data_IF_637573514451
#
_entry.id   IF_637573514451
#
_cell.length_a   1.000
_cell.length_b   1.000
_cell.length_c   1.000
_cell.angle_alpha   90.00
_cell.angle_beta   90.00
_cell.angle_gamma   90.00
#
_symmetry.space_group_name_H-M   'P 1'
#
loop_
_entity.id
_entity.type
_entity.pdbx_description
1 polymer ?
#
# COMPACT_ATOMS: atom_id res chain seq x y z
N UNK A 1 25.95 19.76 -1.27
CA UNK A 1 25.91 19.72 0.45
C UNK A 1 24.35 19.12 -0.21
N UNK A 2 23.72 17.88 0.90
CA UNK A 2 22.00 17.79 0.82
C UNK A 2 21.46 18.42 2.18
N UNK A 3 20.12 18.76 1.87
CA UNK A 3 19.78 19.25 3.02
C UNK A 3 19.80 20.43 3.56
N UNK A 4 20.19 21.61 2.68
CA UNK A 4 20.56 22.79 3.48
C UNK A 4 19.87 23.60 3.85
N UNK A 5 19.77 24.93 4.52
CA UNK A 5 18.66 25.54 5.18
C UNK A 5 17.91 26.68 3.71
N UNK A 6 18.49 26.90 3.00
CA UNK A 6 18.55 27.52 1.76
C UNK A 6 17.44 26.58 0.96
N UNK A 7 17.67 25.40 0.86
CA UNK A 7 16.64 24.66 0.31
C UNK A 7 15.34 24.28 1.20
N UNK A 8 15.63 24.52 2.50
CA UNK A 8 13.95 24.04 3.08
C UNK A 8 13.15 25.46 3.27
N UNK A 9 14.19 26.56 3.10
CA UNK A 9 13.32 27.84 3.12
C UNK A 9 12.68 28.14 1.56
N UNK A 10 13.44 27.71 0.79
CA UNK A 10 12.45 27.68 -1.03
C UNK A 10 11.07 27.20 -0.82
N UNK A 11 10.70 26.19 0.31
CA UNK A 11 9.62 25.70 0.20
C UNK A 11 8.46 26.38 1.37
N UNK A 12 7.27 26.72 0.37
CA UNK A 12 6.17 27.60 1.02
C UNK A 12 5.08 26.55 1.63
N UNK A 13 5.22 26.43 2.75
CA UNK A 13 4.35 25.89 3.98
C UNK A 13 3.22 25.98 4.16
N UNK A 14 3.01 27.34 3.89
CA UNK A 14 1.37 28.04 3.77
C UNK A 14 0.57 27.76 2.57
N UNK A 15 1.39 28.21 1.06
CA UNK A 15 0.80 27.52 -0.21
C UNK A 15 0.91 26.17 -0.49
N UNK A 16 1.53 25.34 0.46
CA UNK A 16 1.44 24.02 0.23
C UNK A 16 0.63 23.42 0.74
N UNK A 17 -0.19 24.02 2.01
CA UNK A 17 -1.15 23.25 2.91
C UNK A 17 -2.34 23.43 1.98
N UNK A 18 -2.59 24.93 1.42
CA UNK A 18 -3.64 25.24 0.72
C UNK A 18 -3.98 24.33 -0.44
N UNK A 19 -2.66 24.15 -1.72
CA UNK A 19 -2.78 23.53 -2.50
C UNK A 19 -3.04 21.60 -2.50
N UNK A 20 -2.62 21.36 -0.98
CA UNK A 20 -3.08 20.16 -0.72
C UNK A 20 -4.86 19.64 -0.31
N UNK A 21 -5.29 21.10 1.05
CA UNK A 21 -6.83 21.15 0.59
C UNK A 21 -7.62 21.38 -0.29
N UNK A 22 -7.27 22.07 -1.62
CA UNK A 22 -7.52 22.36 -3.13
C UNK A 22 -7.80 20.81 -3.72
N UNK A 23 -6.65 19.89 -3.40
CA UNK A 23 -6.71 18.23 -3.84
C UNK A 23 -7.30 17.27 -3.72
N UNK A 24 -7.54 17.56 -2.06
CA UNK A 24 -8.41 16.60 -1.36
C UNK A 24 -10.09 16.81 -2.22
N UNK A 25 -10.62 15.26 -2.74
CA UNK A 25 -12.05 15.53 -3.38
C UNK A 25 -12.49 14.73 -2.44
N UNK A 26 -13.75 15.69 -2.02
CA UNK A 26 -14.47 15.49 -0.87
C UNK A 26 -15.45 14.48 -1.25
N UNK A 27 -15.41 14.27 -2.47
CA UNK A 27 -17.07 13.14 -3.36
C UNK A 27 -16.22 11.58 -2.92
N UNK A 28 -14.72 11.49 -2.86
CA UNK A 28 -14.00 10.06 -3.22
C UNK A 28 -13.22 9.74 -1.83
N UNK A 29 -13.09 11.13 -1.04
CA UNK A 29 -11.89 11.10 0.18
C UNK A 29 -10.59 10.83 -0.03
N UNK A 30 -10.82 10.71 -1.44
CA UNK A 30 -9.16 10.38 -2.21
C UNK A 30 -8.30 12.19 -2.20
N UNK A 31 -7.36 12.19 -3.15
CA UNK A 31 -6.47 13.24 -3.60
C UNK A 31 -6.15 13.31 -4.75
N UNK A 32 -6.61 14.44 -5.57
CA UNK A 32 -6.42 14.46 -7.16
C UNK A 32 -4.65 15.04 -7.26
N UNK A 33 -4.50 14.73 -8.59
CA UNK A 33 -3.44 15.00 -9.10
C UNK A 33 -2.81 16.07 -9.01
N UNK A 34 -3.71 16.81 -9.20
CA UNK A 34 -3.74 18.54 -9.88
C UNK A 34 -5.43 19.06 -9.72
N UNK A 35 -5.45 20.39 -9.94
CA UNK A 35 -6.17 20.92 -9.81
C UNK A 35 -7.29 20.57 -10.92
N UNK A 36 -8.51 19.40 -10.63
CA UNK A 36 -9.07 19.51 -12.26
C UNK A 36 -8.67 18.00 -12.68
N UNK A 37 -7.56 17.58 -12.25
CA UNK A 37 -6.69 16.25 -12.35
C UNK A 37 -7.77 15.16 -11.92
N UNK A 38 -7.05 13.61 -12.32
CA UNK A 38 -7.22 12.58 -11.20
C UNK A 38 -7.07 12.14 -10.27
N UNK A 39 -8.49 11.60 -9.71
CA UNK A 39 -7.99 10.81 -8.22
C UNK A 39 -7.49 9.44 -8.45
N UNK A 40 -6.77 9.16 -7.84
CA UNK A 40 -6.24 7.97 -7.05
C UNK A 40 -4.76 7.65 -6.21
N UNK A 41 -4.92 6.90 -5.70
CA UNK A 41 -4.22 6.31 -4.78
C UNK A 41 -2.52 6.58 -4.94
N UNK A 42 -2.14 7.36 -5.82
CA UNK A 42 -1.21 8.18 -5.99
C UNK A 42 -1.32 9.10 -5.25
N UNK A 43 -2.28 9.92 -5.53
CA UNK A 43 -2.31 11.47 -5.44
C UNK A 43 -2.30 11.66 -3.56
N UNK A 44 -3.32 10.39 -2.76
CA UNK A 44 -3.44 10.22 -1.42
C UNK A 44 -1.65 9.75 -0.87
N UNK A 45 -0.94 9.43 -1.32
CA UNK A 45 0.14 8.93 -0.83
C UNK A 45 1.51 10.37 -1.27
N UNK A 46 1.38 10.70 -2.49
CA UNK A 46 2.24 12.00 -2.64
C UNK A 46 2.04 13.35 -1.68
N UNK A 47 0.18 13.38 -1.85
CA UNK A 47 -0.10 14.22 -0.76
C UNK A 47 0.23 14.12 0.72
N UNK A 48 -0.20 13.13 1.46
CA UNK A 48 0.30 12.96 2.73
C UNK A 48 1.75 12.61 3.29
N UNK A 49 2.79 12.22 2.11
CA UNK A 49 4.23 12.52 2.26
C UNK A 49 4.66 13.66 2.21
N UNK A 50 4.30 14.42 1.72
CA UNK A 50 4.47 16.23 1.39
C UNK A 50 4.04 16.76 2.48
N UNK A 51 2.89 16.84 3.21
CA UNK A 51 2.44 16.96 4.61
C UNK A 51 2.97 16.54 5.70
N UNK A 52 3.17 15.26 5.49
CA UNK A 52 4.26 14.33 7.04
C UNK A 52 6.10 15.47 6.87
N UNK A 53 6.71 15.20 5.64
CA UNK A 53 7.83 15.63 5.72
C UNK A 53 7.68 17.23 5.81
N UNK A 54 6.90 17.74 5.70
CA UNK A 54 6.27 19.49 5.99
C UNK A 54 5.96 20.03 7.61
N UNK A 55 5.75 18.74 8.30
CA UNK A 55 5.15 18.62 9.81
C UNK A 55 3.42 19.43 9.44
N UNK A 56 2.78 19.50 8.31
CA UNK A 56 1.69 20.01 8.28
C UNK A 56 0.74 18.90 8.01
N UNK A 57 0.70 17.65 8.27
CA UNK A 57 -0.36 16.55 8.55
C UNK A 57 -1.27 16.72 9.75
N UNK A 58 -2.62 16.61 9.73
CA UNK A 58 -3.30 16.90 10.47
C UNK A 58 -5.19 16.03 10.25
N UNK A 59 -5.98 15.98 11.15
CA UNK A 59 -6.90 15.89 10.79
C UNK A 59 -7.93 15.82 9.55
N UNK A 60 -7.46 17.36 9.10
CA UNK A 60 -8.29 17.90 7.81
C UNK A 60 -8.07 16.73 6.30
N UNK A 61 -6.55 17.35 6.61
CA UNK A 61 -6.21 16.08 5.37
C UNK A 61 -5.47 15.19 5.52
N UNK A 62 -6.12 14.33 6.28
CA UNK A 62 -6.27 12.70 6.80
C UNK A 62 -7.82 12.18 6.45
N UNK A 63 -8.42 13.15 6.57
CA UNK A 63 -10.05 12.68 6.70
C UNK A 63 -10.58 12.24 5.19
N UNK A 64 -10.82 10.86 5.04
CA UNK A 64 -11.56 10.24 4.27
C UNK A 64 -10.50 9.28 3.60
N UNK A 65 -8.96 9.56 3.43
CA UNK A 65 -8.51 8.66 2.90
C UNK A 65 -8.25 7.24 3.44
N UNK A 66 -8.51 6.96 4.83
CA UNK A 66 -8.48 5.52 4.52
C UNK A 66 -9.44 4.76 3.92
N UNK A 67 -10.98 5.53 4.40
CA UNK A 67 -12.20 4.67 3.58
C UNK A 67 -11.99 4.96 2.15
N UNK A 68 -11.22 6.06 1.10
CA UNK A 68 -10.65 5.42 -0.08
C UNK A 68 -9.78 4.67 0.07
N UNK A 69 -8.77 4.24 0.39
CA UNK A 69 -8.00 3.04 0.20
C UNK A 69 -8.39 1.96 0.42
N UNK A 70 -9.43 1.59 1.65
CA UNK A 70 -9.96 0.90 1.70
C UNK A 70 -11.08 0.19 -0.04
N UNK A 71 -11.96 1.14 -0.16
CA UNK A 71 -12.27 0.83 -1.45
C UNK A 71 -11.52 0.34 -2.02
N UNK A 72 -10.10 0.58 -2.62
CA UNK A 72 -9.21 0.55 -3.57
C UNK A 72 -8.67 -0.76 -3.54
N UNK A 73 -8.67 -1.57 -2.56
CA UNK A 73 -8.22 -3.07 -1.68
C UNK A 73 -9.51 -3.47 -2.99
N UNK A 74 -8.64 -5.21 -3.53
CA UNK A 74 -9.20 -5.68 -4.56
C UNK A 74 -9.61 -7.32 -3.53
N UNK A 75 -10.30 -8.08 -4.74
CA UNK A 75 -10.54 -9.20 -4.26
C UNK A 75 -9.07 -10.24 -4.64
N UNK A 76 -8.47 -9.85 -5.08
CA UNK A 76 -7.05 -10.15 -5.31
C UNK A 76 -6.14 -10.26 -3.97
N UNK A 77 -6.23 -9.29 -3.00
CA UNK A 77 -5.88 -8.34 -1.83
C UNK A 77 -4.79 -7.37 -1.82
N UNK A 78 -4.05 -7.06 -3.03
CA UNK A 78 -3.80 -5.64 -3.95
C UNK A 78 -4.40 -4.49 -3.92
N UNK A 79 -4.09 -3.49 -3.74
CA UNK A 79 -4.78 -2.21 -4.26
C UNK A 79 -4.41 -1.62 -5.30
N UNK A 80 -5.90 -1.40 -6.20
CA UNK A 80 -5.72 -0.66 -7.44
C UNK A 80 -5.57 1.17 -7.46
N UNK A 81 -5.64 1.82 -7.96
CA UNK A 81 -5.39 3.03 -8.45
C UNK A 81 -6.72 3.58 -7.77
N UNK A 82 -8.14 3.06 -8.02
CA UNK A 82 -9.17 3.66 -8.18
C UNK A 82 -9.86 2.53 -7.46
N UNK A 83 -11.22 2.59 -6.64
CA UNK A 83 -12.04 1.55 -6.81
C UNK A 83 -12.23 0.88 -7.59
N UNK A 84 -12.62 -0.69 -7.66
CA UNK A 84 -12.83 -1.51 -8.62
C UNK A 84 -11.77 -1.76 -9.91
N UNK A 85 -10.46 -0.80 -9.65
CA UNK A 85 -9.55 -0.90 -10.77
C UNK A 85 -8.74 -2.96 -10.20
N UNK A 86 -7.60 -2.76 -10.65
CA UNK A 86 -6.65 -3.94 -10.85
C UNK A 86 -5.84 -3.70 -9.66
N UNK A 87 -5.29 -4.86 -8.83
CA UNK A 87 -4.66 -4.74 -7.95
C UNK A 87 -3.43 -4.18 -8.37
N UNK A 88 -2.38 -3.39 -8.16
CA UNK A 88 -0.60 -3.08 -8.88
C UNK A 88 0.06 -2.73 -8.14
N UNK A 89 1.27 -2.68 -7.79
CA UNK A 89 2.46 -2.79 -6.80
C UNK A 89 2.98 -1.24 -5.97
N UNK A 90 2.94 -0.72 -7.90
CA UNK A 90 2.95 0.78 -7.55
C UNK A 90 1.11 1.72 -7.13
N UNK A 91 0.26 1.10 -6.83
CA UNK A 91 -1.01 1.29 -6.12
C UNK A 91 -1.18 0.57 -5.26
N UNK A 92 -0.78 -0.42 -4.92
CA UNK A 92 -0.48 -0.83 -3.55
C UNK A 92 0.55 -0.47 -2.59
N UNK A 93 1.57 0.31 -2.58
CA UNK A 93 2.22 0.61 -2.14
C UNK A 93 2.01 2.52 -1.58
N UNK A 94 1.33 2.91 -3.17
CA UNK A 94 0.73 4.21 -2.30
C UNK A 94 -0.68 4.09 -1.40
N UNK A 95 -1.32 3.15 -1.87
CA UNK A 95 -2.53 3.20 -0.92
C UNK A 95 -2.11 2.60 0.25
N UNK A 96 -1.19 1.87 0.70
CA UNK A 96 -0.77 1.38 1.64
C UNK A 96 0.14 2.21 3.03
N UNK A 97 1.14 3.33 2.20
CA UNK A 97 1.70 4.13 2.89
C UNK A 97 1.00 5.12 3.20
N UNK A 98 -0.16 5.52 2.30
CA UNK A 98 -1.10 6.47 2.53
C UNK A 98 -2.07 6.27 4.12
N UNK A 99 -2.57 4.61 4.09
CA UNK A 99 -3.11 4.40 5.38
C UNK A 99 -1.86 4.38 6.18
N UNK A 100 -0.80 3.98 6.31
CA UNK A 100 0.23 3.98 7.57
C UNK A 100 0.45 5.46 7.65
N UNK A 101 0.65 6.38 7.15
CA UNK A 101 0.56 7.77 7.40
C UNK A 101 -0.70 8.67 8.13
N UNK A 102 -1.76 7.99 7.59
CA UNK A 102 -3.00 8.45 8.58
C UNK A 102 -2.84 7.51 9.84
N UNK A 103 -2.68 6.73 10.23
CA UNK A 103 -2.82 5.38 11.03
C UNK A 103 -3.94 5.01 10.92
N UNK A 104 -4.24 4.31 9.86
CA UNK A 104 -5.05 3.65 9.20
C UNK A 104 -5.12 2.16 8.80
N UNK A 105 -4.26 1.84 8.86
CA UNK A 105 -3.53 0.95 7.99
C UNK A 105 -4.30 -0.87 8.33
N UNK A 106 -5.09 -0.72 9.53
CA UNK A 106 -5.75 -1.62 10.50
C UNK A 106 -7.41 -1.75 9.54
N UNK A 107 -7.90 -0.65 8.79
CA UNK A 107 -8.83 -0.84 7.96
C UNK A 107 -8.73 -1.17 6.74
N UNK A 108 -7.86 -1.96 6.24
CA UNK A 108 -6.87 -2.86 5.47
C UNK A 108 -7.37 -4.50 5.26
N UNK A 109 -7.59 -5.18 4.89
CA UNK A 109 -7.26 -6.82 4.84
C UNK A 109 -5.64 -7.08 4.91
N UNK A 110 -5.45 -6.89 6.08
CA UNK A 110 -3.75 -6.95 6.01
C UNK A 110 -3.26 -8.27 5.79
N UNK A 111 -3.70 -9.49 6.07
CA UNK A 111 -3.75 -10.83 5.61
C UNK A 111 -3.43 -11.08 4.21
N UNK A 112 -4.96 -10.65 3.39
CA UNK A 112 -5.11 -10.95 2.09
C UNK A 112 -3.76 -10.06 1.37
N UNK A 113 -3.48 -8.67 1.56
CA UNK A 113 -2.53 -8.24 1.42
C UNK A 113 -1.12 -8.38 1.18
N UNK A 114 -1.10 -9.16 2.27
CA UNK A 114 0.77 -10.05 2.94
C UNK A 114 0.40 -11.06 1.63
N UNK A 115 -0.77 -12.26 1.59
CA UNK A 115 -0.73 -13.07 0.29
C UNK A 115 -0.06 -12.40 -0.88
N UNK A 116 -1.24 -11.63 -1.24
CA UNK A 116 -0.51 -10.79 -2.75
C UNK A 116 0.81 -10.88 -2.76
N UNK A 117 0.80 -9.98 -1.67
CA UNK A 117 2.49 -9.07 -2.27
C UNK A 117 3.32 -9.70 -2.38
N UNK A 118 3.13 -11.58 -1.65
CA UNK A 118 4.16 -12.23 -1.68
C UNK A 118 4.28 -13.08 -3.07
N UNK A 119 3.06 -13.47 -3.21
CA UNK A 119 2.51 -13.93 -5.19
C UNK A 119 3.24 -13.15 -5.68
N UNK A 120 4.15 -11.61 -5.57
CA UNK A 120 4.71 -10.92 -6.87
C UNK A 120 5.85 -11.02 -7.09
N UNK A 121 6.45 -12.08 -6.17
CA UNK A 121 8.18 -12.60 -6.55
C UNK A 121 7.83 -13.85 -7.37
N UNK A 122 8.34 -13.45 -8.75
CA UNK A 122 8.93 -14.38 -9.43
C UNK A 122 9.75 -15.98 -8.69
N UNK A 123 9.55 -16.82 -9.18
CA UNK A 123 10.26 -18.17 -8.73
C UNK A 123 11.38 -18.48 -9.35
N UNK A 124 11.55 -18.33 -10.49
CA UNK A 124 12.72 -18.10 -11.01
C UNK A 124 13.55 -16.89 -11.23
N UNK A 125 12.86 -15.15 -11.29
CA UNK A 125 13.77 -14.48 -12.53
C UNK A 125 14.16 -13.79 -10.35
N UNK A 126 13.77 -14.02 -9.26
CA UNK A 126 13.88 -13.36 -7.98
C UNK A 126 13.29 -12.23 -7.88
N UNK A 127 13.00 -11.70 -8.82
CA UNK A 127 12.39 -10.20 -8.98
C UNK A 127 10.84 -10.03 -8.71
N UNK A 128 10.27 -8.94 -8.94
CA UNK A 128 8.97 -8.81 -8.75
C UNK A 128 8.22 -8.64 -10.14
N UNK A 129 7.16 -8.59 -10.04
CA UNK A 129 5.65 -8.35 -11.06
C UNK A 129 5.09 -7.02 -10.55
N UNK A 130 4.65 -6.58 -11.14
CA UNK A 130 3.71 -5.48 -10.81
C UNK A 130 2.25 -5.65 -10.39
N UNK A 131 1.73 -6.88 -11.35
CA UNK A 131 -0.20 -7.83 -11.21
C UNK A 131 0.61 -9.14 -11.89
N UNK A 132 -0.82 -9.84 -11.40
CA UNK A 132 -0.93 -11.26 -11.41
C UNK A 132 -0.80 -11.27 -13.32
N UNK A 133 0.39 -12.49 -13.38
CA UNK A 133 -0.01 -12.66 -14.64
C UNK A 133 0.86 -11.33 -15.70
N UNK A 134 2.03 -10.83 -15.18
CA UNK A 134 2.95 -10.06 -15.65
C UNK A 134 3.71 -10.10 -15.44
N UNK A 135 4.80 -9.49 -16.73
CA UNK A 135 6.21 -10.16 -16.48
C UNK A 135 6.65 -9.18 -15.07
N UNK A 136 7.90 -9.88 -14.80
CA UNK A 136 8.99 -9.36 -13.61
C UNK A 136 9.85 -7.76 -14.44
N UNK A 137 9.55 -6.95 -13.85
CA UNK A 137 10.29 -5.65 -13.62
C UNK A 137 11.03 -5.10 -12.52
N UNK A 138 12.60 -4.60 -12.85
CA UNK A 138 13.25 -4.27 -11.57
C UNK A 138 12.93 -3.26 -10.49
N UNK A 139 11.71 -1.91 -11.33
CA UNK A 139 11.05 -1.02 -10.41
C UNK A 139 9.76 -1.87 -9.73
N UNK A 140 9.81 -2.65 -9.30
CA UNK A 140 8.91 -3.74 -8.62
C UNK A 140 10.09 -3.71 -7.06
N UNK A 141 11.00 -4.18 -7.33
CA UNK A 141 12.01 -4.38 -6.21
C UNK A 141 11.58 -3.28 -5.29
N UNK A 142 11.67 -1.73 -5.81
CA UNK A 142 10.68 -0.58 -4.51
C UNK A 142 9.51 -1.04 -4.10
N UNK A 143 8.73 -1.11 -5.59
CA UNK A 143 6.93 -0.95 -5.26
C UNK A 143 6.20 -2.16 -4.30
N UNK A 144 7.11 -3.28 -4.66
CA UNK A 144 6.71 -4.53 -4.54
C UNK A 144 7.57 -4.84 -2.54
N UNK A 145 8.35 -5.10 -3.23
CA UNK A 145 9.63 -4.89 -2.06
C UNK A 145 9.43 -4.20 -0.76
N UNK A 146 9.39 -2.59 -0.44
CA UNK A 146 8.85 -1.47 0.01
C UNK A 146 7.66 -1.67 0.34
N UNK A 147 6.59 -2.60 0.33
CA UNK A 147 5.64 -2.64 0.82
C UNK A 147 5.47 -3.94 2.02
N UNK A 148 6.54 -4.23 2.18
CA UNK A 148 6.74 -5.39 3.43
C UNK A 148 7.52 -4.62 4.69
N UNK A 149 8.59 -4.00 4.44
CA UNK A 149 8.57 -2.69 5.61
C UNK A 149 7.55 -1.56 6.20
N UNK A 150 6.66 -1.60 5.73
CA UNK A 150 5.40 -0.71 5.74
C UNK A 150 4.18 -1.45 6.53
N UNK A 151 3.75 -2.81 6.25
CA UNK A 151 3.14 -3.72 6.91
C UNK A 151 3.94 -4.33 7.72
N UNK A 152 5.37 -4.21 8.31
CA UNK A 152 5.80 -4.27 9.65
C UNK A 152 5.35 -3.73 10.72
N UNK A 153 5.08 -2.07 10.20
CA UNK A 153 4.78 -0.92 11.04
C UNK A 153 3.39 -1.25 11.26
N UNK A 154 2.69 -2.30 10.93
CA UNK A 154 1.08 -2.40 11.37
C UNK A 154 1.33 -3.91 11.48
N UNK A 155 1.91 -4.27 12.20
CA UNK A 155 2.47 -5.61 12.48
C UNK A 155 1.39 -6.28 13.33
N UNK A 156 1.04 -5.58 14.83
CA UNK A 156 -0.36 -5.78 15.60
C UNK A 156 -1.07 -5.80 14.95
N UNK A 157 -1.36 -5.08 14.19
CA UNK A 157 -3.23 -5.52 12.95
C UNK A 157 -3.06 -6.36 12.48
N UNK A 158 -2.00 -6.67 11.55
CA UNK A 158 -1.96 -7.82 10.91
C UNK A 158 -2.01 -9.30 11.74
N UNK A 159 -1.37 -9.53 12.69
CA UNK A 159 -1.28 -10.33 13.97
C UNK A 159 -2.74 -10.71 14.50
N UNK A 160 -3.57 -9.91 14.79
CA UNK A 160 -4.88 -9.60 15.09
C UNK A 160 -5.63 -10.22 14.25
N UNK A 161 -5.34 -9.70 13.34
CA UNK A 161 -6.21 -10.51 11.71
C UNK A 161 -5.90 -11.67 11.38
N UNK A 162 -5.13 -12.40 11.69
CA UNK A 162 -4.51 -13.55 11.10
C UNK A 162 -5.60 -14.45 11.79
N UNK A 163 -5.88 -15.96 11.41
CA UNK A 163 -6.45 -16.90 12.11
C UNK A 163 -5.32 -17.28 12.64
N UNK A 164 -5.62 -18.35 14.63
CA UNK A 164 -4.55 -18.40 15.07
C UNK A 164 -4.41 -19.70 14.48
N UNK A 165 -3.02 -20.76 14.41
CA UNK A 165 -2.20 -21.48 13.69
C UNK A 165 -2.61 -22.68 14.39
N UNK A 166 -3.63 -23.69 13.66
CA UNK A 166 -3.99 -24.64 14.58
C UNK A 166 -2.50 -25.47 14.67
N UNK A 167 -2.42 -25.83 15.65
CA UNK A 167 -1.35 -26.70 16.26
C UNK A 167 -1.69 -27.80 15.78
N UNK A 168 -2.42 -28.63 14.91
CA UNK A 168 -2.94 -29.85 14.07
C UNK A 168 -1.26 -30.27 13.45
N UNK A 169 -0.80 -31.52 13.82
CA UNK A 169 0.04 -31.58 12.81
C UNK A 169 -0.40 -32.08 11.75
N UNK A 170 0.00 -31.80 10.32
CA UNK A 170 -0.36 -32.85 9.19
C UNK A 170 0.02 -34.21 9.40
N UNK A 171 -1.24 -34.55 9.28
CA UNK A 171 -0.85 -36.60 9.08
C UNK A 171 -0.25 -36.50 8.02
N UNK A 172 1.05 -37.55 8.25
CA UNK A 172 2.03 -37.34 7.37
C UNK A 172 1.22 -38.57 6.93
N UNK A 173 0.82 -38.56 5.94
CA UNK A 173 0.10 -39.45 4.90
C UNK A 173 0.94 -41.07 4.91
N UNK A 174 0.57 -42.14 5.77
CA UNK A 174 1.32 -43.33 5.66
C UNK A 174 0.67 -43.70 4.23
N UNK A 175 1.13 -43.42 2.95
CA UNK A 175 0.44 -44.15 1.87
C UNK A 175 1.65 -45.18 1.53
N UNK A 176 1.16 -46.70 2.00
CA UNK A 176 1.55 -48.09 1.15
C UNK A 176 2.64 -47.85 0.27
N UNK A 177 3.56 -48.14 0.41
CA UNK A 177 4.35 -49.03 -0.60
C UNK A 177 4.66 -50.82 -0.71
N UNK A 178 3.01 -51.14 -1.80
CA UNK A 178 2.82 -52.04 -1.73
C UNK A 178 3.15 -52.78 -3.46
N UNK A 179 4.06 -53.35 -3.08
CA UNK A 179 4.20 -54.42 -4.65
C UNK A 179 3.62 -54.34 -6.12
N UNK A 180 5.57 -53.84 -6.69
CA UNK A 180 4.90 -54.25 -8.36
C UNK A 180 6.66 -55.11 -8.54
N UNK A 181 6.26 -56.46 -9.04
CA UNK A 181 7.11 -57.40 -9.69
C UNK A 181 8.72 -57.61 -9.25
#
# INVERSE_FOLDING_TARGET
>A
EIATPAALSCVDRDAIRVFLRRCQDSNSGGYRMHAGGETDTRGCYTALAVAHLLGLLDTELTTGVGDFVTRCQTHEGGIGGEPGAEAHGGYTFCGLAAAVLCDQADQLDLPELLHWLVQRQGAVEGGFNGRTNKLVDGCYSFWQGGAFPLMSLSVGALLRAMPAMSNTPAEAGAGAAAGAA
#
